data_IF_527958257349
#
_entry.id   IF_527958257349
#
_cell.length_a   1.000
_cell.length_b   1.000
_cell.length_c   1.000
_cell.angle_alpha   90.00
_cell.angle_beta   90.00
_cell.angle_gamma   90.00
#
_symmetry.space_group_name_H-M   'P 1'
#
loop_
_entity.id
_entity.type
_entity.pdbx_description
1 polymer ?
#
# COMPACT_ATOMS: atom_id res chain seq x y z
N UNK A 1 -28.74 76.07 10.96
CA UNK A 1 -28.58 74.59 10.53
C UNK A 1 -28.06 74.77 9.27
N UNK A 2 -26.30 74.26 10.12
CA UNK A 2 -25.00 74.39 9.79
C UNK A 2 -24.66 74.25 7.96
N UNK A 3 -23.86 75.32 7.68
CA UNK A 3 -23.42 75.48 6.32
C UNK A 3 -22.04 74.93 6.37
N UNK A 4 -21.07 74.51 5.00
CA UNK A 4 -19.84 74.73 4.72
C UNK A 4 -19.41 72.80 5.01
N UNK A 5 -18.38 72.46 4.13
CA UNK A 5 -17.83 72.84 3.01
C UNK A 5 -16.86 71.27 2.84
N UNK A 6 -17.02 70.45 1.33
CA UNK A 6 -16.04 70.76 0.71
C UNK A 6 -15.21 69.88 0.92
N UNK A 7 -14.44 68.91 -0.41
CA UNK A 7 -14.09 68.04 -1.01
C UNK A 7 -12.77 67.50 -0.28
N UNK A 8 -12.34 66.64 0.08
CA UNK A 8 -10.67 65.81 -0.36
C UNK A 8 -11.21 64.58 -0.34
N UNK A 9 -10.16 64.00 -1.30
CA UNK A 9 -9.33 62.65 -1.64
C UNK A 9 -8.56 61.78 -0.38
N UNK A 10 -8.67 60.85 -0.30
CA UNK A 10 -7.37 60.21 0.02
C UNK A 10 -7.41 59.42 1.55
N UNK A 11 -6.78 58.05 1.52
CA UNK A 11 -6.37 57.28 1.96
C UNK A 11 -6.32 56.42 1.66
N UNK A 12 -5.19 55.55 1.21
CA UNK A 12 -5.05 53.44 1.06
C UNK A 12 -4.73 52.95 2.95
N UNK A 13 -5.24 51.96 3.35
CA UNK A 13 -4.64 50.86 3.85
C UNK A 13 -4.86 49.80 3.78
N UNK A 14 -4.36 49.43 2.40
CA UNK A 14 -3.67 47.75 2.64
C UNK A 14 -2.92 47.64 3.96
N UNK A 15 -3.60 46.71 4.96
CA UNK A 15 -2.98 46.53 6.25
C UNK A 15 -2.08 44.95 5.91
N UNK A 16 -1.13 45.15 4.97
CA UNK A 16 0.73 44.46 5.06
C UNK A 16 0.74 44.09 6.32
N UNK A 17 0.27 43.33 7.41
CA UNK A 17 1.05 43.00 8.80
C UNK A 17 1.89 42.08 7.90
N UNK A 18 3.49 42.70 8.09
CA UNK A 18 4.93 42.05 7.80
C UNK A 18 5.26 41.71 8.94
N UNK A 19 5.08 40.79 9.80
CA UNK A 19 6.30 40.81 10.69
C UNK A 19 5.62 40.02 12.34
N UNK A 20 5.70 38.54 12.46
CA UNK A 20 7.34 38.14 13.19
C UNK A 20 7.07 36.92 13.54
N UNK A 21 7.48 36.21 12.68
CA UNK A 21 7.91 34.37 13.34
C UNK A 21 9.66 34.49 13.27
N UNK A 22 10.14 34.57 13.89
CA UNK A 22 10.90 34.40 15.02
C UNK A 22 12.02 33.63 14.10
N UNK A 23 13.30 34.25 13.30
CA UNK A 23 14.80 33.27 13.33
C UNK A 23 15.10 32.77 13.95
N UNK A 24 14.39 31.46 14.69
CA UNK A 24 14.89 30.58 15.22
C UNK A 24 15.62 29.37 14.44
N UNK A 25 16.92 29.44 14.37
CA UNK A 25 17.86 28.07 14.03
C UNK A 25 17.40 26.91 14.58
N UNK A 26 16.48 26.11 13.73
CA UNK A 26 16.76 24.63 13.79
C UNK A 26 15.60 23.82 12.49
N UNK A 27 16.05 23.24 11.19
CA UNK A 27 15.33 23.02 10.95
C UNK A 27 14.24 23.11 9.76
N UNK A 28 14.16 24.24 8.84
CA UNK A 28 13.16 24.93 8.19
C UNK A 28 12.25 23.71 7.05
N UNK A 29 11.34 23.15 7.67
CA UNK A 29 10.37 22.47 6.65
C UNK A 29 9.37 23.92 6.45
N UNK A 30 9.71 24.25 5.23
CA UNK A 30 8.90 25.36 4.40
C UNK A 30 7.62 24.92 3.82
N UNK A 31 6.57 24.87 4.59
CA UNK A 31 5.28 24.55 4.33
C UNK A 31 5.20 25.81 3.29
N UNK A 32 5.39 26.06 1.87
CA UNK A 32 4.93 27.08 1.47
C UNK A 32 3.28 25.98 0.87
N UNK A 33 2.38 26.68 0.51
CA UNK A 33 1.25 25.65 0.36
C UNK A 33 1.08 25.75 -1.40
N UNK A 34 0.77 24.77 -1.84
CA UNK A 34 -0.36 24.25 -2.75
C UNK A 34 -1.08 23.18 -2.95
N UNK A 35 -1.86 23.81 -2.73
CA UNK A 35 -3.25 22.00 -2.23
C UNK A 35 -3.65 21.57 -3.55
N UNK A 36 -2.82 20.35 -3.42
CA UNK A 36 -2.53 19.36 -4.67
C UNK A 36 -1.89 18.33 -3.82
N UNK A 37 -3.17 17.65 -3.28
CA UNK A 37 -2.77 15.86 -2.30
C UNK A 37 -1.15 15.89 -2.74
N UNK A 38 -0.20 16.40 -1.97
CA UNK A 38 1.29 15.91 -1.45
C UNK A 38 1.56 14.74 -0.64
N UNK A 39 1.05 13.67 -1.03
CA UNK A 39 1.81 12.46 -0.13
C UNK A 39 2.89 12.76 0.03
N UNK A 40 3.55 13.23 0.90
CA UNK A 40 4.86 12.98 1.55
C UNK A 40 5.52 11.32 1.85
N UNK A 41 5.26 10.49 0.55
CA UNK A 41 5.50 9.33 0.44
C UNK A 41 6.77 9.20 0.85
N UNK A 42 7.13 8.54 1.94
CA UNK A 42 8.54 8.13 2.53
C UNK A 42 8.69 7.15 1.72
N UNK A 43 9.26 7.27 0.94
CA UNK A 43 9.81 5.89 -0.20
C UNK A 43 10.29 4.74 0.62
N UNK A 44 11.21 4.47 1.73
CA UNK A 44 11.76 3.78 2.60
C UNK A 44 10.50 3.12 3.36
N UNK A 45 9.56 3.87 3.98
CA UNK A 45 8.71 3.23 4.66
C UNK A 45 7.94 2.60 3.11
N UNK A 46 7.27 2.83 2.13
CA UNK A 46 7.09 2.38 1.28
C UNK A 46 7.66 0.94 1.00
N UNK A 47 9.23 0.73 0.75
CA UNK A 47 10.18 -0.19 0.36
C UNK A 47 9.92 -0.91 1.27
N UNK A 48 9.68 -0.36 2.42
CA UNK A 48 9.70 -1.45 4.20
C UNK A 48 8.41 -2.27 3.93
N UNK A 49 6.95 -1.68 3.13
CA UNK A 49 5.79 -2.17 3.45
C UNK A 49 5.77 -3.39 1.76
N UNK A 50 6.31 -2.59 0.65
CA UNK A 50 6.72 -4.03 -0.53
C UNK A 50 7.50 -5.31 -0.27
N UNK A 51 8.62 -4.67 0.99
CA UNK A 51 9.38 -6.09 1.20
C UNK A 51 8.20 -6.94 2.30
N UNK A 52 7.74 -6.30 3.28
CA UNK A 52 6.17 -7.27 3.84
C UNK A 52 5.52 -8.00 3.20
N UNK A 53 4.61 -7.18 1.97
CA UNK A 53 3.82 -7.95 1.08
C UNK A 53 4.69 -9.03 0.16
N UNK A 54 5.77 -8.63 0.09
CA UNK A 54 6.71 -9.76 -0.74
C UNK A 54 7.13 -11.09 -0.02
N UNK A 55 7.19 -10.83 1.36
CA UNK A 55 7.54 -11.67 2.11
C UNK A 55 6.13 -12.56 2.29
N UNK A 56 4.96 -12.09 2.50
CA UNK A 56 3.56 -12.61 3.03
C UNK A 56 3.49 -13.11 1.78
N UNK A 57 3.48 -12.82 0.25
CA UNK A 57 3.09 -13.59 -0.30
C UNK A 57 3.04 -15.02 -0.88
N UNK A 58 4.95 -15.01 -0.22
CA UNK A 58 5.73 -16.52 -0.40
C UNK A 58 5.27 -17.24 0.59
N UNK A 59 5.09 -17.00 1.62
CA UNK A 59 4.15 -17.86 2.88
C UNK A 59 3.08 -18.27 2.25
N UNK A 60 1.85 -17.23 1.95
CA UNK A 60 0.60 -17.67 1.39
C UNK A 60 1.00 -19.02 -0.36
N UNK A 61 2.13 -18.74 -0.38
CA UNK A 61 2.52 -19.40 -1.59
C UNK A 61 2.59 -21.17 -1.06
N UNK A 62 3.65 -20.93 0.14
CA UNK A 62 3.71 -21.85 0.55
C UNK A 62 2.64 -22.70 1.33
N UNK A 63 2.07 -22.11 1.97
CA UNK A 63 0.74 -22.66 2.54
C UNK A 63 -0.39 -23.21 1.73
N UNK A 64 -0.61 -22.79 0.66
CA UNK A 64 -1.25 -23.23 -0.48
C UNK A 64 -0.49 -24.65 -1.51
N UNK A 65 0.89 -25.05 -1.74
CA UNK A 65 1.23 -25.75 -2.16
C UNK A 65 1.36 -27.14 -1.08
N UNK A 66 1.31 -26.60 0.28
CA UNK A 66 1.07 -27.45 1.66
C UNK A 66 -0.30 -28.04 1.32
N UNK A 67 -1.07 -27.49 1.11
CA UNK A 67 -2.39 -27.75 0.97
C UNK A 67 -3.07 -28.40 -0.31
N UNK A 68 -2.41 -27.87 -1.09
CA UNK A 68 -2.52 -28.95 -2.49
C UNK A 68 -1.47 -30.32 -2.31
N UNK A 69 -0.29 -30.09 -1.34
CA UNK A 69 0.00 -31.68 -1.79
C UNK A 69 -0.50 -32.61 -0.66
N UNK A 70 -1.10 -31.94 0.33
CA UNK A 70 -2.54 -33.20 1.46
C UNK A 70 -3.53 -33.81 0.81
N UNK A 71 -3.64 -35.12 1.22
CA UNK A 71 -4.64 -36.04 0.58
C UNK A 71 -5.66 -35.46 1.43
N UNK A 72 -6.35 -34.54 1.32
CA UNK A 72 -7.57 -34.59 2.12
C UNK A 72 -8.89 -35.39 2.29
N UNK A 73 -9.16 -35.79 3.10
CA UNK A 73 -10.38 -36.94 3.22
C UNK A 73 -9.79 -38.17 3.09
N UNK A 74 -8.51 -38.53 3.30
CA UNK A 74 -7.40 -39.85 2.65
C UNK A 74 -8.21 -40.97 4.49
N UNK A 75 -8.60 -40.16 5.66
CA UNK A 75 -8.71 -40.83 6.30
C UNK A 75 -10.45 -41.65 6.47
N UNK A 76 -11.25 -40.86 5.22
CA UNK A 76 -12.77 -41.48 4.93
C UNK A 76 -12.83 -42.61 3.70
N UNK A 77 -11.60 -42.77 3.18
CA UNK A 77 -11.19 -43.61 2.05
C UNK A 77 -11.14 -45.13 2.41
N UNK A 78 -12.47 -46.30 3.14
CA UNK A 78 -12.27 -47.21 2.89
C UNK A 78 -12.14 -48.18 2.68
N UNK A 79 -12.02 -48.26 1.12
CA UNK A 79 -10.71 -48.99 0.03
C UNK A 79 -9.49 -48.93 0.21
N UNK A 80 -8.87 -47.36 0.29
CA UNK A 80 -7.29 -47.48 0.79
C UNK A 80 -6.57 -48.62 1.78
N UNK A 81 -7.65 -48.88 2.90
CA UNK A 81 -7.16 -49.74 3.52
C UNK A 81 -7.48 -51.33 3.24
N UNK A 82 -9.02 -51.65 2.76
CA UNK A 82 -9.23 -52.75 1.94
C UNK A 82 -9.58 -52.41 0.79
N UNK A 83 -9.09 -53.13 -0.66
CA UNK A 83 -9.15 -52.66 -1.75
C UNK A 83 -10.63 -53.25 -2.14
N UNK A 84 -10.67 -54.42 -1.29
CA UNK A 84 -11.90 -55.56 -1.81
C UNK A 84 -13.24 -55.20 -1.03
N UNK A 85 -13.03 -54.00 0.52
CA UNK A 85 -14.37 -53.59 0.40
C UNK A 85 -15.12 -52.63 0.14
N UNK A 86 -16.39 -52.78 -0.34
CA UNK A 86 -17.11 -51.62 -0.81
C UNK A 86 -17.48 -50.42 0.12
N UNK A 87 -16.73 -49.39 -1.17
CA UNK A 87 -16.81 -47.97 -0.50
C UNK A 87 -18.74 -47.31 -0.07
N UNK A 88 -18.20 -46.90 1.55
CA UNK A 88 -19.26 -46.21 1.96
C UNK A 88 -19.29 -45.24 1.12
N UNK A 89 -20.58 -45.03 0.74
CA UNK A 89 -20.77 -44.10 0.22
C UNK A 89 -21.22 -42.55 0.88
N UNK A 90 -21.17 -42.39 1.94
CA UNK A 90 -21.44 -41.25 2.88
C UNK A 90 -19.86 -40.82 2.86
N UNK A 91 -19.07 -41.85 3.64
CA UNK A 91 -17.88 -41.52 4.12
C UNK A 91 -16.73 -41.00 2.52
N UNK A 92 -17.28 -41.81 1.28
CA UNK A 92 -16.58 -41.04 0.37
C UNK A 92 -17.34 -39.95 -0.27
N UNK A 93 -18.46 -39.33 0.19
CA UNK A 93 -18.92 -38.23 -0.01
C UNK A 93 -18.15 -37.64 0.50
N UNK A 94 -17.89 -37.76 2.11
CA UNK A 94 -17.47 -36.68 2.81
C UNK A 94 -15.83 -36.63 2.55
N UNK A 95 -14.69 -37.54 1.97
CA UNK A 95 -13.86 -37.56 1.68
C UNK A 95 -13.47 -36.85 0.39
N UNK A 96 -14.85 -36.67 -0.79
CA UNK A 96 -14.99 -35.87 -2.20
C UNK A 96 -14.72 -34.53 -1.49
N UNK A 97 -15.94 -33.92 -0.31
CA UNK A 97 -16.02 -32.58 -0.38
C UNK A 97 -14.90 -32.06 0.72
N UNK A 98 -13.73 -32.99 1.59
CA UNK A 98 -12.85 -32.77 1.50
C UNK A 98 -11.75 -32.02 0.97
N UNK A 99 -11.59 -32.92 -0.15
CA UNK A 99 -10.83 -32.79 -1.14
C UNK A 99 -10.69 -31.85 -1.71
N UNK A 100 -12.13 -31.28 -2.65
CA UNK A 100 -12.69 -30.04 -2.89
C UNK A 100 -12.44 -28.67 -2.12
N UNK A 101 -12.60 -29.13 -0.79
CA UNK A 101 -12.47 -27.85 -0.40
C UNK A 101 -11.22 -27.38 -0.56
N UNK A 102 -10.29 -28.39 0.46
CA UNK A 102 -8.60 -28.21 0.19
C UNK A 102 -8.45 -27.60 -1.38
N UNK A 103 -8.99 -28.17 -2.59
CA UNK A 103 -8.22 -27.49 -3.91
C UNK A 103 -9.06 -26.20 -4.31
N UNK A 104 -10.01 -26.46 -3.37
CA UNK A 104 -10.18 -24.43 -3.70
C UNK A 104 -9.81 -23.96 -2.97
N UNK A 105 -9.58 -24.12 -1.71
CA UNK A 105 -8.40 -22.86 -0.57
C UNK A 105 -7.19 -22.50 -1.50
N UNK A 106 -6.85 -23.83 -1.61
CA UNK A 106 -5.18 -24.24 -2.26
C UNK A 106 -5.67 -23.16 -3.19
N UNK A 107 -5.91 -23.01 -4.01
CA UNK A 107 -6.52 -22.10 -5.41
C UNK A 107 -6.65 -20.56 -4.87
N UNK A 108 -7.55 -20.37 -4.01
CA UNK A 108 -7.71 -19.09 -3.28
C UNK A 108 -6.52 -18.24 -3.04
N UNK A 109 -5.61 -19.11 -2.52
CA UNK A 109 -4.33 -18.89 -1.81
C UNK A 109 -3.67 -18.38 -2.08
N UNK A 110 -3.00 -19.45 -3.87
CA UNK A 110 -2.41 -19.06 -5.20
C UNK A 110 -2.80 -17.77 -5.33
N UNK A 111 -4.21 -17.36 -5.94
CA UNK A 111 -4.64 -16.20 -5.93
C UNK A 111 -4.38 -14.89 -5.49
N UNK A 112 -4.10 -14.97 -4.49
CA UNK A 112 -3.96 -14.05 -3.45
C UNK A 112 -2.34 -13.87 -3.50
N UNK A 113 -1.97 -14.93 -3.25
CA UNK A 113 -0.28 -14.78 -3.03
C UNK A 113 0.21 -13.89 -4.32
N UNK A 114 -0.31 -14.33 -5.58
CA UNK A 114 0.36 -13.66 -6.63
C UNK A 114 0.32 -12.29 -6.80
N UNK A 115 -1.39 -12.24 -6.17
CA UNK A 115 -1.68 -10.41 -6.08
C UNK A 115 -0.93 -9.84 -5.28
N UNK A 116 -0.72 -10.27 -3.81
CA UNK A 116 0.58 -9.68 -3.14
C UNK A 116 1.67 -9.14 -3.67
N UNK A 117 2.05 -9.89 -4.66
CA UNK A 117 3.75 -10.28 -5.09
C UNK A 117 3.60 -9.04 -5.89
N UNK A 118 2.24 -9.11 -6.70
CA UNK A 118 2.27 -7.39 -7.95
C UNK A 118 2.00 -6.66 -7.48
N UNK A 119 1.03 -6.23 -6.41
CA UNK A 119 1.62 -5.53 -5.15
C UNK A 119 2.41 -4.53 -4.59
N UNK A 120 3.75 -5.29 -4.28
CA UNK A 120 4.65 -5.35 -3.75
C UNK A 120 5.95 -5.28 -4.85
N UNK A 121 5.70 -5.24 -5.62
CA UNK A 121 6.58 -4.96 -7.30
C UNK A 121 6.12 -3.24 -7.88
N UNK A 122 4.55 -3.64 -7.72
CA UNK A 122 4.25 -1.53 -8.17
C UNK A 122 4.82 -1.01 -6.65
N UNK A 123 4.23 -1.47 -5.74
CA UNK A 123 4.97 -0.66 -4.42
C UNK A 123 6.54 -0.20 -4.66
N UNK A 124 7.32 -1.44 -4.82
CA UNK A 124 8.74 -0.91 -5.01
C UNK A 124 8.92 0.19 -6.34
N UNK A 125 8.40 -0.52 -7.52
CA UNK A 125 8.37 0.34 -8.50
C UNK A 125 8.33 1.70 -8.24
N UNK A 126 7.42 1.75 -7.44
CA UNK A 126 6.82 3.64 -6.94
C UNK A 126 7.84 3.94 -6.05
N UNK A 127 8.25 3.72 -5.33
CA UNK A 127 9.38 4.08 -4.60
C UNK A 127 10.39 4.52 -5.14
N UNK A 128 11.01 3.54 -5.92
CA UNK A 128 12.00 3.68 -6.41
C UNK A 128 12.16 5.37 -7.66
N UNK A 129 11.05 5.26 -8.42
CA UNK A 129 10.80 6.27 -9.11
C UNK A 129 10.22 7.80 -8.20
N UNK A 130 9.66 7.80 -7.13
CA UNK A 130 9.58 8.93 -6.14
C UNK A 130 11.07 9.41 -5.82
N UNK A 131 12.42 7.99 -5.58
CA UNK A 131 13.45 8.71 -5.18
C UNK A 131 14.22 9.11 -6.06
N UNK A 132 14.07 9.24 -7.42
CA UNK A 132 14.71 9.43 -8.04
C UNK A 132 14.53 10.59 -9.05
N UNK A 133 12.75 10.97 -8.79
CA UNK A 133 12.41 12.07 -8.69
C UNK A 133 12.57 13.36 -8.12
N UNK A 134 12.60 13.03 -6.92
CA UNK A 134 13.00 14.02 -5.52
C UNK A 134 14.83 14.44 -6.07
N UNK A 135 15.62 13.30 -5.92
CA UNK A 135 16.92 13.46 -6.77
C UNK A 135 17.35 14.27 -7.46
N UNK A 136 16.64 14.21 -8.70
CA UNK A 136 16.00 15.39 -10.11
C UNK A 136 16.18 16.55 -9.48
N UNK A 137 14.89 16.46 -8.40
CA UNK A 137 13.99 17.88 -8.15
C UNK A 137 15.73 18.62 -7.39
N UNK A 138 16.24 17.78 -6.56
CA UNK A 138 16.69 18.15 -5.69
C UNK A 138 18.34 19.12 -6.48
N UNK A 139 18.76 18.23 -7.36
CA UNK A 139 20.26 18.52 -8.64
C UNK A 139 19.39 19.85 -9.25
N UNK A 140 18.84 20.00 -9.35
CA UNK A 140 17.54 21.14 -10.52
C UNK A 140 17.84 23.05 -9.25
N UNK A 141 17.30 22.49 -8.28
CA UNK A 141 17.75 23.56 -7.26
C UNK A 141 18.78 24.09 -6.58
N UNK A 142 20.09 23.37 -6.92
CA UNK A 142 21.06 23.24 -6.42
C UNK A 142 22.19 23.77 -7.99
N UNK A 143 21.28 23.77 -9.48
CA UNK A 143 21.77 24.58 -10.20
C UNK A 143 21.30 25.86 -10.27
N UNK A 144 20.17 26.20 -9.85
CA UNK A 144 19.38 27.03 -9.67
C UNK A 144 20.04 28.38 -8.89
N UNK A 145 20.75 27.78 -8.14
CA UNK A 145 21.69 28.40 -6.98
C UNK A 145 22.97 29.22 -6.98
N UNK A 146 23.11 28.20 -8.53
CA UNK A 146 25.21 28.85 -8.50
C UNK A 146 24.80 30.17 -9.57
#
# INVERSE_FOLDING_TARGET
>A
MDGAGDSDAGRVAAGTDAGRIAAGTDGGRIAAGTDAGRIAMDAEQVAAVASFYRRSSLVVNAVADDLAARDFGRWARSDLVDPSAEPDPVLSGLASAYAEMSATLSRRLREQSRAAAALADRLRLSAETVSAGDADAAAGVAGETR
#
